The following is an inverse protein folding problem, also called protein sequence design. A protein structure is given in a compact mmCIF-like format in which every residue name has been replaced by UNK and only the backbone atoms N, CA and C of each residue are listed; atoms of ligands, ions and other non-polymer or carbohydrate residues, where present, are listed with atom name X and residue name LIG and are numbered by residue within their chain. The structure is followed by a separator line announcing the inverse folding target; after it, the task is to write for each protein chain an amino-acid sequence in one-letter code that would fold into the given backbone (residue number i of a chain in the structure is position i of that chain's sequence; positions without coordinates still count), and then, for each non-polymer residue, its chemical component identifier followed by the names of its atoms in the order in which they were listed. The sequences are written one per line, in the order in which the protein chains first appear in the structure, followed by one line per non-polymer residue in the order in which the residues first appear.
data_IF_485556604676
#
_entry.id   IF_485556604676
#
_cell.length_a   1.000
_cell.length_b   1.000
_cell.length_c   1.000
_cell.angle_alpha   90.00
_cell.angle_beta   90.00
_cell.angle_gamma   90.00
#
_symmetry.space_group_name_H-M   'P 1'
#
loop_
_entity.id
_entity.type
_entity.pdbx_description
1 polymer ?
#
# COMPACT_ATOMS: atom_id res chain seq x y z
N UNK A 1 -35.39 67.22 -5.01
CA UNK A 1 -36.36 68.20 -5.27
C UNK A 1 -35.93 68.25 -7.07
N UNK A 2 -37.10 67.30 -7.26
CA UNK A 2 -37.44 67.95 -9.18
C UNK A 2 -36.89 67.11 -9.98
N UNK A 3 -36.83 66.33 -11.10
CA UNK A 3 -37.64 65.98 -12.15
C UNK A 3 -35.89 66.16 -13.60
N UNK A 4 -36.13 65.39 -13.80
CA UNK A 4 -36.51 64.37 -15.36
C UNK A 4 -36.66 65.19 -16.76
N UNK A 5 -36.10 64.49 -17.43
CA UNK A 5 -36.61 64.04 -18.83
C UNK A 5 -35.38 64.16 -20.26
N UNK A 6 -35.44 63.29 -20.80
CA UNK A 6 -36.37 62.15 -21.88
C UNK A 6 -35.29 62.19 -23.32
N UNK A 7 -35.49 60.44 -23.26
CA UNK A 7 -36.32 60.22 -24.87
C UNK A 7 -36.19 58.90 -24.94
N UNK A 8 -36.71 57.48 -24.14
CA UNK A 8 -37.91 56.74 -25.22
C UNK A 8 -36.99 55.96 -26.44
N UNK A 9 -36.85 54.63 -26.18
CA UNK A 9 -37.54 53.03 -26.81
C UNK A 9 -37.66 53.79 -28.45
N UNK A 10 -38.13 52.15 -29.66
CA UNK A 10 -37.67 51.31 -29.27
C UNK A 10 -38.34 50.88 -31.34
N UNK A 11 -38.11 49.63 -31.64
CA UNK A 11 -38.10 48.52 -31.90
C UNK A 11 -37.12 48.06 -33.35
N UNK A 12 -36.23 47.01 -33.47
CA UNK A 12 -36.45 45.52 -34.17
C UNK A 12 -35.96 44.89 -34.08
N UNK A 13 -35.94 43.58 -33.53
CA UNK A 13 -36.87 42.40 -33.97
C UNK A 13 -35.86 41.79 -34.83
N UNK A 14 -35.00 41.05 -34.32
CA UNK A 14 -35.45 39.05 -34.43
C UNK A 14 -34.02 38.30 -33.61
N UNK A 15 -34.44 37.02 -32.91
CA UNK A 15 -33.56 36.48 -31.92
C UNK A 15 -32.77 35.27 -33.01
N UNK A 16 -32.18 34.90 -32.89
CA UNK A 16 -31.19 33.32 -33.40
C UNK A 16 -31.32 32.43 -32.58
N UNK A 17 -31.63 31.26 -32.82
CA UNK A 17 -32.63 30.52 -31.96
C UNK A 17 -31.44 29.78 -30.89
N UNK A 18 -31.88 29.15 -29.87
CA UNK A 18 -30.99 28.41 -28.75
C UNK A 18 -31.53 26.69 -29.68
N UNK A 19 -30.09 26.10 -30.11
CA UNK A 19 -30.39 24.44 -30.15
C UNK A 19 -29.32 24.17 -29.06
N UNK A 20 -29.37 23.63 -27.98
CA UNK A 20 -29.92 22.30 -27.26
C UNK A 20 -28.55 21.48 -28.01
N UNK A 21 -27.10 21.24 -27.02
CA UNK A 21 -26.20 19.93 -27.24
C UNK A 21 -25.85 20.16 -25.61
N UNK A 22 -27.20 19.71 -24.53
CA UNK A 22 -27.25 19.27 -23.19
C UNK A 22 -26.23 18.10 -23.67
N UNK A 23 -25.13 18.00 -23.07
CA UNK A 23 -24.81 16.62 -22.63
C UNK A 23 -24.98 16.30 -21.25
N UNK A 24 -26.28 15.58 -21.23
CA UNK A 24 -26.84 14.92 -20.04
C UNK A 24 -26.15 14.52 -19.38
N UNK A 25 -25.75 14.97 -18.26
CA UNK A 25 -25.20 14.06 -16.67
C UNK A 25 -26.00 12.67 -16.47
N UNK A 26 -26.39 12.04 -17.08
CA UNK A 26 -26.86 10.77 -16.36
C UNK A 26 -26.51 10.05 -15.29
N UNK A 27 -27.44 10.48 -14.13
CA UNK A 27 -27.93 9.62 -13.06
C UNK A 27 -27.80 8.17 -13.13
N UNK A 28 -26.84 7.86 -12.63
CA UNK A 28 -26.70 6.34 -12.44
C UNK A 28 -27.39 6.08 -11.26
N UNK A 29 -28.11 6.05 -10.61
CA UNK A 29 -29.22 5.51 -9.61
C UNK A 29 -30.51 4.98 -10.28
N UNK A 30 -30.31 3.98 -10.48
CA UNK A 30 -31.40 2.76 -10.07
C UNK A 30 -31.28 1.32 -11.09
N UNK A 31 -31.43 0.31 -10.39
CA UNK A 31 -30.76 -1.01 -11.33
C UNK A 31 -31.00 -1.75 -12.15
N UNK A 32 -30.85 -2.04 -13.32
CA UNK A 32 -31.66 -2.74 -14.51
C UNK A 32 -31.05 -3.98 -14.20
N UNK A 33 -32.43 -5.13 -13.66
CA UNK A 33 -32.25 -6.43 -13.60
C UNK A 33 -31.74 -7.51 -14.92
N UNK A 34 -30.62 -7.59 -14.85
CA UNK A 34 -30.04 -8.69 -15.05
C UNK A 34 -28.13 -8.79 -15.29
N UNK A 35 -27.68 -9.62 -14.67
CA UNK A 35 -26.86 -10.76 -14.47
C UNK A 35 -26.04 -10.90 -13.08
N UNK A 36 -27.36 -12.15 -12.04
CA UNK A 36 -26.64 -12.24 -10.87
C UNK A 36 -25.44 -13.30 -11.76
N UNK A 37 -24.14 -13.66 -11.32
CA UNK A 37 -23.02 -14.05 -11.52
C UNK A 37 -21.70 -13.36 -11.89
N UNK A 38 -20.99 -12.72 -10.72
CA UNK A 38 -19.85 -12.35 -10.92
C UNK A 38 -18.81 -12.79 -9.58
N UNK A 39 -18.59 -13.94 -9.63
CA UNK A 39 -17.89 -14.82 -8.49
C UNK A 39 -16.58 -13.66 -8.72
N UNK A 40 -15.95 -13.13 -7.75
CA UNK A 40 -14.48 -12.52 -8.47
C UNK A 40 -13.25 -13.61 -7.58
N UNK A 41 -12.78 -14.16 -8.84
CA UNK A 41 -11.68 -15.44 -8.96
C UNK A 41 -10.75 -14.28 -8.85
N UNK A 42 -10.08 -14.09 -7.60
CA UNK A 42 -8.67 -13.63 -7.91
C UNK A 42 -7.57 -14.12 -7.39
N UNK A 43 -6.62 -15.02 -7.91
CA UNK A 43 -5.35 -15.74 -7.72
C UNK A 43 -4.44 -15.55 -8.78
N UNK A 44 -3.18 -14.66 -8.89
CA UNK A 44 -2.50 -14.31 -9.71
C UNK A 44 -1.45 -14.88 -9.10
N UNK A 45 -0.54 -16.33 -9.93
CA UNK A 45 0.40 -16.80 -9.34
C UNK A 45 1.84 -15.24 -10.30
N UNK A 46 2.37 -15.02 -9.54
CA UNK A 46 3.18 -14.08 -10.13
C UNK A 46 4.49 -15.22 -10.61
N UNK A 47 4.89 -15.29 -11.21
CA UNK A 47 5.93 -15.97 -12.40
C UNK A 47 7.14 -15.22 -11.90
N UNK A 48 7.62 -16.25 -11.23
CA UNK A 48 8.98 -15.57 -10.85
C UNK A 48 9.75 -15.45 -11.66
N UNK A 49 10.73 -14.36 -11.71
CA UNK A 49 11.76 -13.86 -13.24
C UNK A 49 13.27 -14.30 -12.20
N UNK A 50 13.47 -14.84 -12.99
CA UNK A 50 15.09 -15.40 -12.94
C UNK A 50 16.09 -14.27 -12.86
N UNK A 51 16.00 -12.92 -12.48
CA UNK A 51 16.71 -12.14 -12.12
C UNK A 51 16.61 -11.15 -10.69
N UNK A 52 15.47 -11.82 -9.77
CA UNK A 52 15.29 -11.53 -8.63
C UNK A 52 16.28 -11.09 -7.47
N UNK A 53 17.70 -11.92 -8.08
CA UNK A 53 19.10 -12.32 -7.20
C UNK A 53 20.04 -10.90 -6.81
N UNK A 54 19.43 -9.36 -6.86
CA UNK A 54 19.95 -8.36 -6.63
C UNK A 54 19.20 -7.27 -5.51
N UNK A 55 17.77 -7.80 -5.28
CA UNK A 55 17.41 -6.76 -5.08
C UNK A 55 17.23 -7.01 -3.11
N UNK A 56 18.00 -5.43 -2.09
CA UNK A 56 17.59 -5.80 -1.00
C UNK A 56 16.62 -6.85 -0.16
N UNK A 57 15.21 -6.66 -0.90
CA UNK A 57 14.14 -7.90 -0.47
C UNK A 57 13.66 -9.42 -1.10
N UNK A 58 14.43 -9.61 -2.06
CA UNK A 58 14.75 -10.66 -2.99
C UNK A 58 15.77 -11.31 -2.95
N UNK A 59 17.07 -10.69 -2.69
CA UNK A 59 18.29 -10.91 -2.46
C UNK A 59 18.16 -12.50 -1.46
N UNK A 60 18.35 -13.92 -1.55
CA UNK A 60 18.45 -14.62 -0.29
C UNK A 60 19.32 -14.04 1.00
N UNK A 61 18.72 -13.95 2.04
CA UNK A 61 19.19 -13.58 3.22
C UNK A 61 20.58 -14.50 4.02
N UNK A 62 21.25 -14.72 3.27
CA UNK A 62 22.19 -15.37 3.83
C UNK A 62 23.62 -14.46 3.32
N UNK A 63 23.50 -13.95 4.27
CA UNK A 63 24.58 -12.84 4.88
C UNK A 63 25.37 -12.41 6.44
N UNK A 64 25.52 -13.41 6.75
CA UNK A 64 25.92 -13.14 8.41
C UNK A 64 26.61 -14.81 8.41
N UNK A 65 27.01 -15.35 7.84
CA UNK A 65 27.97 -16.78 8.43
C UNK A 65 29.71 -15.95 8.96
N UNK A 66 29.73 -16.12 10.67
CA UNK A 66 30.73 -16.16 10.66
C UNK A 66 31.58 -17.26 10.35
N UNK A 67 32.72 -16.57 10.10
CA UNK A 67 33.72 -18.05 9.39
C UNK A 67 34.28 -19.08 10.42
N UNK A 68 34.72 -20.03 9.74
CA UNK A 68 35.38 -22.08 10.53
C UNK A 68 35.06 -22.88 9.67
N UNK A 69 35.77 -24.07 9.46
CA UNK A 69 35.88 -24.51 8.62
C UNK A 69 35.31 -25.88 8.83
N UNK A 70 34.80 -26.40 7.52
CA UNK A 70 34.13 -27.83 7.20
C UNK A 70 34.99 -29.13 7.68
N UNK A 71 34.46 -30.26 8.63
CA UNK A 71 34.27 -31.30 8.36
C UNK A 71 33.46 -32.58 9.05
N UNK A 72 33.15 -33.27 8.36
CA UNK A 72 32.53 -34.56 8.36
C UNK A 72 31.14 -35.16 9.33
N UNK A 73 30.25 -35.98 8.44
CA UNK A 73 30.05 -37.08 9.20
C UNK A 73 28.27 -36.77 10.00
N UNK A 74 27.49 -36.84 9.44
CA UNK A 74 26.23 -37.90 9.64
C UNK A 74 25.92 -38.00 11.22
N UNK A 75 24.98 -37.61 11.16
CA UNK A 75 23.88 -37.91 12.38
C UNK A 75 23.14 -36.63 12.51
N UNK A 76 21.49 -37.12 12.72
CA UNK A 76 20.53 -36.52 13.16
C UNK A 76 20.36 -35.23 12.81
N UNK A 77 18.84 -35.36 12.23
CA UNK A 77 18.19 -34.24 11.56
C UNK A 77 17.04 -33.83 13.15
N UNK A 78 18.04 -32.86 13.56
CA UNK A 78 17.11 -32.24 14.56
C UNK A 78 15.70 -31.20 13.60
N UNK A 79 15.22 -31.42 14.20
CA UNK A 79 13.97 -29.96 13.60
C UNK A 79 13.87 -28.54 14.25
N UNK A 80 14.85 -28.19 13.75
CA UNK A 80 15.43 -26.59 14.37
C UNK A 80 15.53 -25.74 13.20
N UNK A 81 14.35 -25.33 13.14
CA UNK A 81 13.94 -24.24 11.75
C UNK A 81 12.65 -24.16 11.78
N UNK A 82 11.62 -23.31 12.43
CA UNK A 82 10.44 -23.09 12.16
C UNK A 82 10.61 -22.43 10.99
N UNK A 83 9.94 -23.25 9.92
CA UNK A 83 9.94 -22.45 8.61
C UNK A 83 9.37 -21.14 8.72
N UNK A 84 10.29 -19.91 8.44
CA UNK A 84 9.34 -18.48 8.50
C UNK A 84 8.33 -18.45 7.31
N UNK A 85 7.27 -17.85 7.07
CA UNK A 85 6.63 -17.32 5.66
C UNK A 85 7.65 -15.64 5.50
N UNK A 86 7.64 -15.75 4.18
CA UNK A 86 8.06 -14.50 3.88
C UNK A 86 6.56 -13.59 3.13
N UNK A 87 7.19 -12.56 3.92
CA UNK A 87 6.03 -11.34 2.98
C UNK A 87 6.47 -10.17 2.31
N UNK A 88 6.34 -10.08 1.24
CA UNK A 88 6.94 -8.62 0.67
C UNK A 88 5.84 -8.00 0.71
N UNK A 89 5.63 -6.55 0.99
CA UNK A 89 4.53 -5.87 1.06
C UNK A 89 4.82 -4.52 0.24
N UNK A 90 4.43 -4.88 -0.94
CA UNK A 90 4.49 -3.70 -2.12
C UNK A 90 3.07 -2.50 -1.70
N UNK A 91 3.75 -1.67 -0.99
CA UNK A 91 3.31 -0.18 -0.48
C UNK A 91 3.53 1.47 -0.62
N UNK A 92 2.36 2.17 -0.75
CA UNK A 92 3.08 3.74 -0.73
C UNK A 92 2.17 4.48 0.60
N UNK A 93 2.69 4.87 0.99
CA UNK A 93 2.34 5.98 2.32
C UNK A 93 1.18 7.26 2.17
N UNK A 94 1.29 7.29 0.49
CA UNK A 94 -0.44 8.07 0.66
C UNK A 94 -1.52 7.25 0.43
N UNK A 95 -1.58 5.64 0.79
CA UNK A 95 -2.58 5.18 -0.11
C UNK A 95 -3.01 4.90 1.02
N UNK A 96 -4.64 5.25 1.61
CA UNK A 96 -5.10 4.38 2.50
C UNK A 96 -5.65 3.22 2.68
N UNK A 97 -5.68 2.59 1.80
CA UNK A 97 -5.76 0.92 1.97
C UNK A 97 -4.50 0.28 2.76
N UNK A 98 -3.54 1.01 2.49
CA UNK A 98 -2.15 0.69 2.81
C UNK A 98 -1.77 0.75 4.03
N UNK A 99 -2.66 1.67 4.86
CA UNK A 99 -2.48 1.89 6.30
C UNK A 99 -3.12 1.52 6.79
N UNK A 100 -4.45 0.37 6.21
CA UNK A 100 -5.41 -0.18 6.51
C UNK A 100 -5.11 -1.59 6.88
N UNK A 101 -4.22 -2.20 5.68
CA UNK A 101 -3.38 -3.23 5.09
C UNK A 101 -2.66 -3.50 6.38
N UNK A 102 -1.40 -2.48 6.52
CA UNK A 102 -0.80 -3.15 7.93
C UNK A 102 -1.80 -3.05 9.04
N UNK A 103 -2.53 -2.27 9.16
CA UNK A 103 -3.41 -3.48 11.01
C UNK A 103 -3.46 -4.90 10.78
N UNK A 104 -4.12 -5.50 9.75
CA UNK A 104 -3.98 -6.64 9.36
C UNK A 104 -2.48 -7.52 9.29
N UNK A 105 -1.63 -7.09 8.77
CA UNK A 105 -0.44 -7.40 8.75
C UNK A 105 -0.01 -7.34 10.14
N UNK A 106 0.10 -6.83 10.99
CA UNK A 106 0.25 -6.70 12.40
C UNK A 106 -0.24 -7.49 13.64
N UNK A 107 -1.31 -7.71 13.07
CA UNK A 107 -2.30 -9.05 13.73
C UNK A 107 -1.49 -10.23 12.96
N UNK A 108 -1.61 -10.65 12.03
CA UNK A 108 -0.60 -11.66 11.18
C UNK A 108 0.60 -11.85 11.68
N UNK A 109 1.93 -11.25 12.15
CA UNK A 109 3.22 -10.91 12.94
C UNK A 109 2.98 -11.34 14.05
N UNK A 110 1.81 -10.76 14.38
CA UNK A 110 1.82 -11.49 16.57
C UNK A 110 1.76 -12.67 16.44
N UNK A 111 0.70 -13.20 15.63
CA UNK A 111 0.13 -14.74 15.03
C UNK A 111 0.74 -15.84 14.96
N UNK A 112 1.81 -15.34 14.05
CA UNK A 112 2.62 -16.66 12.73
C UNK A 112 4.30 -16.01 12.64
N UNK A 113 4.82 -17.08 12.68
CA UNK A 113 6.08 -17.09 12.54
C UNK A 113 6.87 -16.40 10.62
N UNK A 114 6.21 -14.57 10.77
CA UNK A 114 6.51 -14.28 9.63
C UNK A 114 7.45 -13.13 9.43
N UNK A 115 8.02 -13.44 7.88
CA UNK A 115 9.31 -12.58 8.03
C UNK A 115 8.75 -11.26 6.55
N UNK A 116 8.85 -10.12 7.35
CA UNK A 116 8.23 -9.14 6.70
C UNK A 116 9.33 -7.98 5.79
N UNK A 117 9.25 -8.23 4.57
CA UNK A 117 10.02 -6.92 3.65
C UNK A 117 8.99 -6.12 3.16
N UNK A 118 9.49 -4.68 2.64
CA UNK A 118 8.91 -3.93 2.39
C UNK A 118 9.37 -3.47 0.92
N UNK A 119 8.68 -3.35 -0.26
CA UNK A 119 8.87 -2.95 -1.68
C UNK A 119 8.08 -1.35 -1.92
N UNK A 120 8.33 -0.35 -2.37
CA UNK A 120 8.23 0.76 -2.46
C UNK A 120 7.55 0.54 -3.97
N UNK A 121 5.88 0.94 -3.56
CA UNK A 121 5.65 1.64 -4.86
C UNK A 121 4.76 3.48 -5.23
N UNK A 122 4.92 3.43 -5.79
CA UNK A 122 4.65 5.30 -6.17
C UNK A 122 3.12 4.97 -6.90
N UNK A 123 2.13 5.32 -6.33
CA UNK A 123 0.52 5.62 -6.49
C UNK A 123 0.51 6.48 -7.62
N UNK A 124 0.64 7.55 -7.60
CA UNK A 124 0.88 8.91 -8.02
C UNK A 124 2.18 9.40 -8.91
N UNK A 125 2.80 9.28 -9.87
CA UNK A 125 4.20 9.64 -10.18
C UNK A 125 3.73 11.10 -10.59
N UNK A 126 2.34 11.67 -10.93
CA UNK A 126 1.99 12.86 -11.36
C UNK A 126 2.34 14.21 -10.35
N UNK A 127 2.42 13.56 -9.13
CA UNK A 127 2.50 14.71 -8.05
C UNK A 127 4.24 15.18 -8.14
N UNK A 128 4.44 16.50 -8.12
CA UNK A 128 6.13 16.90 -8.19
C UNK A 128 6.82 16.87 -7.16
N UNK A 129 7.81 16.89 -6.95
CA UNK A 129 8.69 16.75 -6.07
C UNK A 129 8.19 17.44 -4.73
N UNK A 130 8.29 18.58 -4.83
CA UNK A 130 7.36 19.50 -4.08
C UNK A 130 6.01 19.51 -3.76
N UNK A 131 5.59 18.51 -3.89
CA UNK A 131 4.08 18.30 -3.77
C UNK A 131 2.79 19.24 -4.45
N UNK A 132 1.68 19.57 -4.06
CA UNK A 132 0.80 20.06 -5.01
C UNK A 132 -0.23 20.54 -3.85
N UNK A 133 -0.83 21.96 -3.51
CA UNK A 133 -2.09 22.55 -3.23
C UNK A 133 -3.12 21.21 -3.63
N UNK A 134 -4.26 21.08 -3.26
CA UNK A 134 -5.07 20.93 -3.31
C UNK A 134 -6.42 21.27 -2.49
N UNK A 135 -7.91 21.54 -3.49
CA UNK A 135 -9.08 21.50 -2.56
C UNK A 135 -9.60 20.60 -1.84
N UNK A 136 -9.36 20.13 -0.29
CA UNK A 136 -9.63 19.46 0.54
C UNK A 136 -10.66 18.44 -0.04
N UNK A 137 -10.47 17.31 -0.27
CA UNK A 137 -11.50 16.16 -0.72
C UNK A 137 -12.39 15.87 0.25
N UNK A 138 -12.43 15.60 1.18
CA UNK A 138 -13.03 15.48 2.80
C UNK A 138 -13.14 16.77 3.71
N UNK A 139 -14.10 16.74 4.16
CA UNK A 139 -14.88 17.89 5.02
C UNK A 139 -15.22 16.82 6.14
N UNK A 140 -15.28 17.67 7.37
CA UNK A 140 -16.03 17.26 8.55
C UNK A 140 -17.27 17.53 8.33
N UNK A 141 -18.03 16.39 8.36
CA UNK A 141 -19.39 15.97 8.24
C UNK A 141 -19.72 15.33 6.76
N UNK A 142 -18.96 15.31 6.06
CA UNK A 142 -18.92 14.33 4.89
C UNK A 142 -19.66 12.54 5.10
N UNK A 143 -20.19 11.77 4.42
CA UNK A 143 -20.20 10.50 4.66
C UNK A 143 -18.71 9.63 4.89
N UNK A 144 -18.81 8.71 5.55
CA UNK A 144 -17.50 8.28 5.97
C UNK A 144 -17.26 7.18 4.10
N UNK A 145 -16.09 7.62 3.67
CA UNK A 145 -15.70 6.18 2.50
C UNK A 145 -15.85 5.38 3.02
N UNK A 146 -15.79 4.01 1.76
CA UNK A 146 -15.40 2.69 2.39
C UNK A 146 -14.29 2.50 3.29
N UNK A 147 -13.07 2.91 3.04
CA UNK A 147 -11.54 2.91 3.72
C UNK A 147 -11.46 3.63 4.95
N UNK A 148 -12.37 4.89 4.83
CA UNK A 148 -12.25 5.61 6.41
C UNK A 148 -13.25 4.91 7.57
N UNK A 149 -14.14 4.07 7.26
CA UNK A 149 -15.12 2.87 8.01
C UNK A 149 -14.02 1.99 7.92
N UNK A 150 -13.52 1.44 6.82
CA UNK A 150 -12.46 0.28 7.28
C UNK A 150 -11.40 0.88 8.42
N UNK A 151 -10.85 1.87 8.11
CA UNK A 151 -10.07 2.77 9.16
C UNK A 151 -10.47 2.87 10.65
N UNK A 152 -11.62 3.20 10.86
CA UNK A 152 -12.19 3.03 12.43
C UNK A 152 -12.81 1.84 12.84
N UNK A 153 -13.19 0.93 12.06
CA UNK A 153 -13.29 -0.26 12.58
C UNK A 153 -11.24 -1.13 13.08
N UNK A 154 -10.78 -0.67 12.43
CA UNK A 154 -9.06 -1.18 12.76
C UNK A 154 -8.44 0.19 13.71
N UNK A 155 -9.17 1.09 14.46
CA UNK A 155 -8.64 1.59 15.35
C UNK A 155 -7.52 2.69 14.96
N UNK A 156 -8.16 3.07 13.41
CA UNK A 156 -7.24 4.23 12.73
C UNK A 156 -8.04 5.41 12.65
N UNK A 157 -7.63 6.74 12.94
CA UNK A 157 -8.12 7.77 13.51
C UNK A 157 -7.91 9.00 11.99
N UNK A 158 -8.39 7.99 10.95
CA UNK A 158 -8.13 9.46 9.74
C UNK A 158 -8.38 10.97 9.47
N UNK A 159 -7.56 11.80 10.10
CA UNK A 159 -7.94 13.40 9.40
C UNK A 159 -8.44 13.72 8.68
N UNK A 160 -9.57 14.56 8.23
CA UNK A 160 -9.93 15.21 7.20
C UNK A 160 -9.01 16.75 6.98
N UNK A 161 -9.94 17.48 5.49
CA UNK A 161 -9.72 18.66 5.54
C UNK A 161 -8.36 18.48 4.88
N UNK A 162 -7.65 17.85 4.26
CA UNK A 162 -5.90 17.85 3.76
C UNK A 162 -6.09 18.86 2.49
N UNK A 163 -5.76 20.14 2.50
CA UNK A 163 -5.33 20.85 1.69
C UNK A 163 -4.20 20.62 0.85
N UNK A 164 -2.83 19.92 1.28
CA UNK A 164 -1.81 20.05 0.54
C UNK A 164 -1.90 18.02 -0.02
N UNK A 165 -1.19 17.81 -0.91
CA UNK A 165 -0.74 16.18 -1.42
C UNK A 165 0.58 16.11 -1.65
N UNK A 166 0.96 15.71 -0.40
CA UNK A 166 2.86 15.21 -0.44
C UNK A 166 2.85 14.09 -2.09
N UNK A 167 4.18 14.40 -2.39
CA UNK A 167 5.24 13.17 -3.15
C UNK A 167 5.76 12.47 -2.26
N UNK A 168 5.43 11.12 -2.26
CA UNK A 168 5.86 10.17 -1.49
C UNK A 168 7.05 9.40 -1.69
N UNK A 169 8.07 10.08 -2.55
CA UNK A 169 8.98 9.55 -2.91
C UNK A 169 10.34 9.21 -2.07
N UNK A 170 10.16 10.77 -1.12
CA UNK A 170 11.33 10.80 -0.42
C UNK A 170 10.67 10.14 0.93
N UNK A 171 9.96 9.86 1.75
CA UNK A 171 8.99 9.02 2.11
C UNK A 171 9.27 7.47 2.01
N UNK A 172 9.29 7.14 1.22
CA UNK A 172 10.11 5.50 0.53
C UNK A 172 11.34 5.59 0.49
N UNK A 173 11.85 6.51 0.38
CA UNK A 173 13.48 7.00 0.61
C UNK A 173 13.90 6.68 2.24
N UNK A 174 13.18 7.18 2.73
CA UNK A 174 13.28 7.14 4.20
C UNK A 174 13.09 5.95 4.74
N UNK A 175 12.19 5.07 4.03
CA UNK A 175 11.98 3.62 4.74
C UNK A 175 12.80 2.54 4.22
N UNK A 176 13.31 2.87 2.59
CA UNK A 176 14.46 2.61 2.68
C UNK A 176 15.36 2.50 3.27
N UNK A 177 16.03 3.34 3.89
CA UNK A 177 17.32 3.87 4.78
C UNK A 177 17.04 3.36 5.70
N UNK A 178 15.85 3.57 7.10
CA UNK A 178 15.53 2.36 7.93
C UNK A 178 15.69 1.22 7.58
N UNK A 179 15.44 0.34 6.83
CA UNK A 179 15.53 -1.43 6.35
C UNK A 179 16.95 -1.23 5.98
N UNK A 180 17.83 -0.27 5.52
CA UNK A 180 19.11 -0.39 5.16
C UNK A 180 20.02 -0.24 6.39
N UNK A 181 19.28 0.91 7.33
CA UNK A 181 19.92 1.18 8.99
C UNK A 181 20.47 0.15 9.91
N UNK A 182 21.36 0.37 10.98
CA UNK A 182 21.85 -0.59 11.44
C UNK A 182 20.91 -0.49 12.81
N UNK A 183 19.34 0.09 12.64
CA UNK A 183 18.18 0.52 13.44
C UNK A 183 17.40 -1.11 14.03
N UNK A 184 17.13 -1.05 14.93
CA UNK A 184 16.37 -2.44 15.17
C UNK A 184 15.09 -2.23 14.22
N UNK A 185 14.82 -4.14 14.24
CA UNK A 185 13.79 -4.05 13.50
C UNK A 185 12.45 -3.51 13.99
N UNK A 186 12.42 -3.40 15.13
CA UNK A 186 10.99 -2.67 16.22
C UNK A 186 11.19 -1.16 16.07
N UNK A 187 12.24 -0.76 15.68
CA UNK A 187 12.66 1.31 14.85
C UNK A 187 11.95 1.27 13.46
N UNK A 188 11.88 0.11 12.70
CA UNK A 188 12.32 0.01 11.40
C UNK A 188 10.47 -0.08 10.93
N UNK A 189 9.67 -1.30 11.88
CA UNK A 189 8.67 -1.05 11.83
C UNK A 189 7.55 0.28 12.24
N UNK A 190 8.18 0.73 13.77
CA UNK A 190 7.56 1.77 14.38
C UNK A 190 7.79 2.96 13.36
N UNK A 191 8.73 3.17 12.31
CA UNK A 191 9.19 4.13 11.65
C UNK A 191 7.90 4.40 10.52
N UNK A 192 7.85 2.96 9.46
CA UNK A 192 6.51 2.98 8.33
C UNK A 192 5.26 3.42 9.17
N UNK A 193 5.25 2.70 10.81
CA UNK A 193 3.69 3.30 11.59
C UNK A 193 3.58 5.02 11.18
N UNK A 194 5.12 5.22 11.55
CA UNK A 194 4.93 7.08 12.16
C UNK A 194 4.60 7.82 10.62
N UNK A 195 5.27 7.15 9.68
CA UNK A 195 5.17 7.86 8.12
C UNK A 195 3.48 7.50 8.41
N UNK A 196 2.60 6.14 7.84
CA UNK A 196 1.62 6.49 8.12
C UNK A 196 0.63 7.27 8.67
N UNK A 197 0.85 7.34 10.14
CA UNK A 197 0.05 8.30 11.12
C UNK A 197 0.46 9.46 10.89
N UNK A 198 2.01 10.30 10.21
CA UNK A 198 1.71 11.40 10.17
C UNK A 198 0.68 12.19 8.85
N UNK A 199 1.05 11.31 7.78
CA UNK A 199 -0.05 11.15 6.59
C UNK A 199 -1.62 11.22 7.19
N UNK A 200 -1.97 10.46 7.50
CA UNK A 200 -3.34 9.95 8.02
C UNK A 200 -4.45 10.54 8.89
N UNK A 201 -3.31 10.82 10.40
CA UNK A 201 -3.80 11.26 11.31
C UNK A 201 -3.53 12.45 12.05
N UNK A 202 -1.97 13.28 11.62
CA UNK A 202 -1.47 14.99 11.59
C UNK A 202 -1.57 15.31 10.67
N UNK A 203 -2.21 14.76 9.83
CA UNK A 203 -1.76 15.47 8.21
C UNK A 203 -0.55 16.25 7.95
N UNK A 204 0.51 15.49 8.28
CA UNK A 204 1.75 16.17 8.43
C UNK A 204 2.16 15.87 6.02
N UNK A 205 3.10 16.69 6.54
CA UNK A 205 3.90 16.59 4.79
C UNK A 205 4.78 16.03 4.90
N UNK A 206 5.29 14.32 4.72
CA UNK A 206 5.85 13.46 4.40
C UNK A 206 6.48 13.63 3.12
N UNK A 207 6.46 14.37 2.27
CA UNK A 207 7.41 15.00 1.28
C UNK A 207 8.61 15.84 1.69
N UNK A 208 8.49 16.16 2.83
CA UNK A 208 9.42 17.20 4.04
C UNK A 208 10.19 16.81 4.62
N UNK A 209 11.70 16.75 4.21
CA UNK A 209 12.93 16.24 4.92
C UNK A 209 12.48 16.34 6.62
N UNK A 210 12.59 17.38 6.92
CA UNK A 210 12.27 18.21 8.28
C UNK A 210 11.29 17.11 8.94
N UNK A 211 10.20 16.68 8.44
CA UNK A 211 9.17 15.93 8.71
C UNK A 211 10.00 14.68 8.96
N UNK A 212 10.80 13.71 8.21
CA UNK A 212 11.02 12.30 7.95
C UNK A 212 12.27 12.35 8.96
N UNK A 213 12.86 12.90 9.06
CA UNK A 213 13.88 13.13 9.79
C UNK A 213 13.75 13.35 11.58
N UNK A 214 12.10 14.41 11.80
CA UNK A 214 11.78 14.38 13.39
C UNK A 214 11.16 12.80 13.58
N UNK A 215 10.26 12.15 12.32
CA UNK A 215 9.70 11.54 12.63
C UNK A 215 10.48 9.89 13.03
N UNK A 216 11.58 10.29 12.25
CA UNK A 216 13.24 9.03 12.35
C UNK A 216 13.59 8.83 13.68
N UNK A 217 13.63 10.18 14.44
CA UNK A 217 14.51 10.29 15.83
C UNK A 217 13.27 9.76 16.78
N UNK A 218 11.81 10.17 16.55
CA UNK A 218 11.21 9.45 17.52
C UNK A 218 10.77 8.33 17.61
N UNK A 219 11.51 7.37 16.62
CA UNK A 219 11.53 5.72 16.52
C UNK A 219 12.82 5.11 16.74
N UNK A 220 13.88 6.33 17.19
CA UNK A 220 15.46 5.60 17.35
C UNK A 220 16.29 5.20 15.84
N UNK A 221 15.97 6.11 15.03
CA UNK A 221 17.04 6.39 13.97
C UNK A 221 17.74 7.16 14.21
N UNK A 222 19.10 7.42 13.42
CA UNK A 222 19.80 8.03 13.53
C UNK A 222 19.88 9.36 12.59
N UNK A 223 19.19 10.52 13.11
CA UNK A 223 18.52 11.87 12.30
C UNK A 223 19.29 12.41 11.37
N UNK A 224 20.64 12.48 11.63
CA UNK A 224 21.87 13.17 10.95
C UNK A 224 22.17 12.32 9.81
N UNK A 225 22.24 10.95 9.66
CA UNK A 225 22.15 10.02 8.76
C UNK A 225 20.83 10.15 7.57
N UNK A 226 20.20 9.93 8.32
CA UNK A 226 18.57 10.17 8.05
C UNK A 226 18.43 11.16 7.07
N UNK A 227 19.22 13.04 7.66
CA UNK A 227 18.99 14.01 6.87
C UNK A 227 19.35 13.54 5.99
N UNK A 228 21.26 13.38 6.12
CA UNK A 228 22.19 13.36 5.04
C UNK A 228 21.68 12.37 3.85
N UNK A 229 21.26 11.24 3.76
CA UNK A 229 20.89 10.22 2.94
C UNK A 229 19.76 10.77 1.76
N UNK A 230 18.97 11.74 2.70
CA UNK A 230 18.00 12.44 1.69
C UNK A 230 18.04 13.58 1.38
N UNK A 231 18.81 14.17 1.92
CA UNK A 231 19.50 15.56 0.79
C UNK A 231 20.57 15.04 -0.61
N UNK A 232 20.90 14.07 -0.06
CA UNK A 232 21.97 13.48 -1.38
C UNK A 232 21.16 12.80 -1.80
N UNK A 233 20.28 12.22 -1.48
CA UNK A 233 19.35 11.45 -2.40
C UNK A 233 19.91 9.81 -2.94
N UNK A 234 20.64 9.28 -1.61
CA UNK A 234 21.28 8.50 -1.27
C UNK A 234 20.57 7.06 -1.71
N UNK A 235 19.00 6.51 -1.90
CA UNK A 235 17.98 5.76 -2.14
C UNK A 235 17.78 5.92 -3.20
N UNK A 236 17.65 7.16 -3.75
CA UNK A 236 16.59 7.60 -5.13
C UNK A 236 16.51 6.39 -6.24
N UNK A 237 17.78 5.69 -6.36
CA UNK A 237 18.05 5.26 -7.72
C UNK A 237 17.35 3.78 -7.41
N UNK A 238 17.95 3.30 -6.02
CA UNK A 238 17.03 1.94 -5.63
C UNK A 238 15.64 2.00 -5.70
N UNK A 239 15.04 3.28 -5.01
CA UNK A 239 13.53 3.19 -5.12
C UNK A 239 12.79 2.87 -6.23
N UNK A 240 13.68 3.67 -7.29
CA UNK A 240 12.92 3.99 -8.88
C UNK A 240 13.62 2.64 -9.30
N UNK A 241 14.63 2.16 -9.16
CA UNK A 241 14.40 0.73 -9.90
C UNK A 241 13.93 -0.62 -9.14
N UNK A 242 13.47 -0.85 -7.67
CA UNK A 242 12.51 -1.57 -6.90
C UNK A 242 11.14 -1.19 -7.78
N UNK A 243 10.43 0.14 -7.86
CA UNK A 243 9.10 0.44 -8.38
C UNK A 243 9.34 -0.02 -9.61
N UNK A 244 10.05 0.01 -10.29
CA UNK A 244 10.19 -0.59 -11.90
C UNK A 244 9.32 -1.82 -11.61
N UNK A 245 10.66 -2.97 -11.12
CA UNK A 245 10.45 -3.81 -10.67
C UNK A 245 9.10 -4.32 -10.53
N UNK A 246 8.69 -3.97 -9.34
CA UNK A 246 6.98 -4.54 -8.82
C UNK A 246 6.16 -3.91 -9.87
N UNK A 247 6.53 -3.22 -10.88
CA UNK A 247 5.55 -2.99 -12.14
C UNK A 247 5.91 -4.58 -13.22
N UNK A 248 7.01 -4.48 -13.36
CA UNK A 248 7.22 -5.96 -14.48
C UNK A 248 6.56 -7.18 -13.16
N UNK A 249 6.68 -7.09 -12.34
CA UNK A 249 6.09 -8.38 -11.57
C UNK A 249 4.37 -8.51 -11.70
N UNK A 250 3.84 -7.42 -12.20
CA UNK A 250 2.78 -7.58 -13.15
C UNK A 250 1.82 -6.55 -11.82
N UNK A 251 2.54 -6.09 -10.29
CA UNK A 251 1.69 -5.66 -9.60
C UNK A 251 1.22 -3.98 -9.76
N UNK A 252 0.10 -4.07 -10.23
CA UNK A 252 -0.67 -2.36 -10.40
C UNK A 252 -1.44 -1.83 -9.45
N UNK A 253 -1.67 -2.75 -8.00
CA UNK A 253 -2.27 -1.94 -6.96
C UNK A 253 -2.18 -2.58 -5.25
N UNK A 254 -2.04 -1.23 -5.01
CA UNK A 254 -1.37 -1.17 -3.41
C UNK A 254 -2.42 -1.48 -2.34
N UNK A 255 -2.65 -1.83 -1.22
CA UNK A 255 -1.34 -2.85 -0.88
C UNK A 255 -1.31 -3.99 -1.72
N UNK A 256 -0.17 -4.73 -1.73
CA UNK A 256 0.17 -6.08 -2.51
C UNK A 256 0.83 -7.24 -1.17
N UNK A 257 0.03 -7.87 -1.10
CA UNK A 257 1.08 -8.78 0.17
C UNK A 257 1.44 -10.04 -0.87
N UNK A 258 2.95 -10.50 -0.72
CA UNK A 258 3.54 -11.53 -1.61
C UNK A 258 4.41 -12.10 -0.68
N UNK A 259 3.56 -13.48 -0.75
CA UNK A 259 3.90 -14.52 0.16
C UNK A 259 4.92 -15.65 -0.46
N UNK A 260 6.34 -16.13 0.06
CA UNK A 260 7.33 -17.15 -0.51
C UNK A 260 7.34 -16.95 -1.84
N UNK A 261 7.14 -15.46 -2.30
CA UNK A 261 7.60 -15.06 -3.54
C UNK A 261 6.34 -16.02 -4.88
N UNK A 262 5.49 -16.53 -4.29
CA UNK A 262 4.67 -17.50 -5.29
C UNK A 262 3.36 -16.94 -5.10
N UNK A 263 2.76 -16.60 -3.84
CA UNK A 263 1.07 -15.85 -3.91
C UNK A 263 1.36 -15.04 -3.25
N UNK A 264 0.23 -14.16 -4.08
CA UNK A 264 -0.29 -12.69 -3.83
C UNK A 264 -1.83 -12.61 -3.14
N UNK A 265 -2.09 -11.55 -2.26
CA UNK A 265 -2.98 -11.07 -1.77
C UNK A 265 -3.08 -9.72 -2.00
N UNK A 266 -3.79 -8.85 -2.83
CA UNK A 266 -3.71 -7.79 -3.71
C UNK A 266 -4.92 -6.98 -2.49
N UNK A 267 -4.89 -6.26 -2.34
CA UNK A 267 -5.68 -4.98 -1.36
C UNK A 267 -5.24 -5.26 -0.03
N UNK A 268 -6.16 -4.78 0.93
CA UNK A 268 -6.37 -4.70 2.74
C UNK A 268 -7.47 -5.76 3.08
N UNK A 269 -7.34 -6.63 2.36
CA UNK A 269 -8.22 -8.36 2.97
C UNK A 269 -7.72 -8.15 4.22
N UNK A 270 -9.23 -8.59 4.86
CA UNK A 270 -9.13 -8.79 6.11
C UNK A 270 -8.31 -10.00 6.94
N UNK A 271 -8.26 -9.95 8.15
CA UNK A 271 -7.26 -10.92 9.10
C UNK A 271 -7.74 -12.39 8.54
N UNK A 272 -8.95 -12.52 8.48
CA UNK A 272 -9.08 -14.40 8.13
C UNK A 272 -8.49 -14.46 6.49
N UNK A 273 -8.11 -13.89 5.86
CA UNK A 273 -7.84 -13.65 4.34
C UNK A 273 -6.41 -14.46 4.64
N UNK A 274 -5.67 -13.45 5.19
CA UNK A 274 -4.11 -13.88 5.85
C UNK A 274 -4.11 -14.84 6.88
N UNK A 275 -5.14 -15.44 7.29
CA UNK A 275 -5.13 -16.96 8.04
C UNK A 275 -5.42 -18.14 7.23
N UNK A 276 -6.54 -17.87 6.19
CA UNK A 276 -6.29 -18.89 4.58
C UNK A 276 -4.99 -19.01 4.68
N UNK A 277 -4.42 -18.22 3.78
CA UNK A 277 -2.70 -18.12 3.66
C UNK A 277 -2.16 -19.12 4.72
N UNK A 278 -2.10 -18.62 5.87
CA UNK A 278 -0.70 -19.70 6.17
C UNK A 278 -1.53 -21.00 7.03
N UNK A 279 -2.48 -20.88 6.77
CA UNK A 279 -3.23 -22.39 6.83
C UNK A 279 -2.77 -23.08 5.69
N UNK A 280 -2.86 -22.57 4.33
CA UNK A 280 -2.38 -22.96 2.95
C UNK A 280 -0.83 -23.43 3.10
N UNK A 281 0.15 -22.76 3.97
CA UNK A 281 1.39 -23.41 4.41
C UNK A 281 1.64 -23.59 5.32
N UNK A 282 0.76 -24.73 5.90
CA UNK A 282 0.77 -25.62 7.47
C UNK A 282 0.86 -24.45 8.70
N UNK A 283 0.30 -23.76 8.54
CA UNK A 283 0.38 -22.79 10.09
C UNK A 283 -1.29 -22.61 10.24
N UNK A 284 -1.80 -24.00 11.35
CA UNK A 284 -3.12 -23.44 11.84
C UNK A 284 -3.78 -22.20 12.13
N UNK A 285 -4.79 -22.21 11.88
CA UNK A 285 -5.25 -20.83 12.91
C UNK A 285 -4.96 -20.56 14.15
N UNK A 286 -4.96 -19.61 15.10
CA UNK A 286 -4.89 -19.51 16.67
C UNK A 286 -5.61 -19.95 16.89
N UNK A 287 -5.62 -20.36 18.26
CA UNK A 287 -7.09 -20.87 18.97
C UNK A 287 -7.97 -19.84 19.45
N UNK A 288 -9.44 -19.77 18.88
CA UNK A 288 -10.65 -19.27 19.15
C UNK A 288 -10.60 -18.31 17.96
N UNK A 289 -9.76 -18.39 16.86
CA UNK A 289 -10.18 -17.34 15.53
C UNK A 289 -11.37 -18.07 14.55
N UNK A 290 -12.34 -16.98 14.53
CA UNK A 290 -13.62 -17.60 13.70
C UNK A 290 -12.94 -17.46 12.27
N UNK A 291 -12.67 -18.20 11.74
CA UNK A 291 -12.14 -18.58 10.06
C UNK A 291 -13.76 -18.76 9.30
N UNK A 292 -13.95 -17.77 8.40
CA UNK A 292 -15.42 -18.22 8.11
C UNK A 292 -15.52 -19.36 7.03
N UNK A 293 -16.55 -19.63 7.05
CA UNK A 293 -16.10 -21.25 6.36
C UNK A 293 -15.65 -21.01 4.55
N UNK A 294 -14.82 -21.48 4.02
CA UNK A 294 -14.24 -21.72 2.85
C UNK A 294 -15.23 -21.09 1.74
N UNK A 295 -14.93 -20.26 1.23
CA UNK A 295 -15.19 -19.15 -0.22
C UNK A 295 -14.22 -19.84 -1.42
N UNK A 296 -13.44 -20.24 -1.03
CA UNK A 296 -11.96 -20.82 -2.06
C UNK A 296 -11.47 -21.97 -2.12
N UNK A 297 -11.99 -23.22 -2.92
CA UNK A 297 -11.50 -24.37 -3.47
C UNK A 297 -11.04 -23.96 -4.68
N UNK A 298 -9.84 -24.18 -4.96
CA UNK A 298 -9.65 -24.27 -6.27
C UNK A 298 -8.94 -25.50 -6.23
N UNK A 299 -9.38 -26.68 -7.01
CA UNK A 299 -9.42 -28.07 -7.57
C UNK A 299 -8.05 -27.61 -8.85
N UNK A 300 -6.47 -27.89 -9.09
CA UNK A 300 -5.83 -27.94 -10.09
C UNK A 300 -6.56 -29.13 -11.02
N UNK A 301 -6.89 -28.79 -12.22
CA UNK A 301 -6.61 -29.86 -13.40
C UNK A 301 -5.64 -30.58 -13.72
N UNK A 302 -4.76 -31.11 -12.98
CA UNK A 302 -3.72 -31.57 -13.46
C UNK A 302 -3.61 -32.31 -14.86
N UNK A 303 -3.05 -31.19 -16.13
CA UNK A 303 -3.66 -31.58 -17.91
C UNK A 303 -2.77 -32.91 -18.24
N UNK A 304 -3.40 -34.04 -17.63
CA UNK A 304 -2.66 -35.15 -18.13
C UNK A 304 -3.99 -35.32 -19.61
N UNK A 305 -3.73 -35.04 -20.83
CA UNK A 305 -3.95 -34.95 -21.76
C UNK A 305 -4.07 -36.15 -22.18
N UNK A 306 -5.11 -37.18 -22.09
CA UNK A 306 -5.35 -38.49 -22.35
C UNK A 306 -5.34 -38.73 -24.14
N UNK A 307 -4.13 -40.07 -24.04
CA UNK A 307 -3.96 -40.14 -25.50
C UNK A 307 -5.50 -40.95 -25.96
#
# INVERSE_FOLDING_TARGET
MRWWSGLRCSPSERPLPASEDRREYRDATSPSRASKDRRHNFRVRVGAPSHLDGLGWAVPWWGIQNGGPAMTTSSEITPETTERVKVVVVSDFVCPWCYVGLTELEKLQRDYPVDISWAPFLLDPSVPPEGRQQTARTQPGDPLSPVEQRAETAGLNFQRGRTFRPNSHLALEAATFAQESDASHEAQEAFHKALYSAHFETLENIGEIDTLVRLGIEVGLDGVALREALEQRTFRDQVDEEIGMVQELGVSAVPTFIFNNEYAIVGAETYPAFQRMMEHFGFPPPEGSEIPPETFRLTFDDGKTGE
#
